data_IF_625726319065
#
_entry.id   IF_625726319065
#
_cell.length_a   1.000
_cell.length_b   1.000
_cell.length_c   1.000
_cell.angle_alpha   90.00
_cell.angle_beta   90.00
_cell.angle_gamma   90.00
#
_symmetry.space_group_name_H-M   'P 1'
#
loop_
_entity.id
_entity.type
_entity.pdbx_description
1 polymer ?
#
# COMPACT_ATOMS: atom_id res chain seq x y z
N UNK A 1 -12.29 -19.86 21.36
CA UNK A 1 -11.70 -19.10 21.47
C UNK A 1 -11.61 -19.22 19.56
N UNK A 2 -11.93 -18.62 18.51
CA UNK A 2 -11.40 -18.83 16.90
C UNK A 2 -10.17 -18.05 16.70
N UNK A 3 -9.50 -18.17 15.47
CA UNK A 3 -8.23 -17.98 15.17
C UNK A 3 -8.31 -16.13 14.39
N UNK A 4 -9.55 -16.67 13.75
CA UNK A 4 -10.00 -14.60 13.35
C UNK A 4 -10.42 -13.68 14.76
N UNK A 5 -10.82 -14.30 15.60
CA UNK A 5 -11.38 -13.54 16.56
C UNK A 5 -10.03 -12.96 17.46
N UNK A 6 -8.65 -13.74 17.31
CA UNK A 6 -7.19 -13.68 18.51
C UNK A 6 -6.81 -12.95 17.16
N UNK A 7 -7.01 -12.73 15.89
CA UNK A 7 -6.04 -11.59 14.54
C UNK A 7 -7.04 -10.21 14.79
N UNK A 8 -8.41 -10.19 14.72
CA UNK A 8 -9.06 -8.94 15.09
C UNK A 8 -8.59 -8.44 16.34
N UNK A 9 -8.34 -8.95 17.15
CA UNK A 9 -7.85 -8.18 18.69
C UNK A 9 -6.52 -7.65 18.36
N UNK A 10 -5.63 -8.55 17.71
CA UNK A 10 -4.37 -8.33 17.64
C UNK A 10 -4.28 -7.06 16.32
N UNK A 11 -5.18 -7.14 15.59
CA UNK A 11 -5.46 -5.95 14.86
C UNK A 11 -5.48 -4.73 15.13
N UNK A 12 -6.60 -4.42 16.36
CA UNK A 12 -7.15 -3.87 16.95
C UNK A 12 -6.15 -2.91 17.83
N UNK A 13 -5.30 -3.90 18.52
CA UNK A 13 -4.08 -3.60 19.71
C UNK A 13 -2.95 -2.67 18.91
N UNK A 14 -2.87 -3.14 17.80
CA UNK A 14 -1.57 -2.55 16.66
C UNK A 14 -2.17 -0.77 16.48
N UNK A 15 -3.50 -0.62 16.57
CA UNK A 15 -4.11 0.88 16.28
C UNK A 15 -4.35 1.52 17.55
N UNK A 16 -3.84 0.53 19.11
CA UNK A 16 -4.20 1.74 20.08
C UNK A 16 -4.84 0.83 21.24
N UNK A 17 -5.95 -0.09 20.65
CA UNK A 17 -6.79 -0.32 21.19
C UNK A 17 -6.63 -2.36 21.98
N UNK A 18 -6.14 -2.59 22.99
CA UNK A 18 -5.08 -3.22 23.32
C UNK A 18 -5.66 -4.04 24.21
N UNK A 19 -6.62 -3.62 25.44
CA UNK A 19 -7.76 -4.46 25.87
C UNK A 19 -7.90 -5.75 26.25
N UNK A 20 -8.40 -6.19 24.84
CA UNK A 20 -9.12 -7.60 24.61
C UNK A 20 -8.07 -8.63 24.61
N UNK A 21 -6.85 -7.93 23.58
CA UNK A 21 -5.29 -8.53 23.21
C UNK A 21 -4.92 -8.79 25.05
N UNK A 22 -4.70 -7.64 25.73
CA UNK A 22 -3.88 -8.28 26.50
C UNK A 22 -4.20 -9.12 27.65
N UNK A 23 -5.61 -8.97 27.38
CA UNK A 23 -6.43 -10.38 28.47
C UNK A 23 -6.27 -11.75 28.26
N UNK A 24 -5.62 -11.90 26.67
CA UNK A 24 -5.28 -12.63 26.25
C UNK A 24 -4.07 -13.31 25.70
N UNK A 25 -3.02 -12.47 25.75
CA UNK A 25 -1.55 -12.60 25.45
C UNK A 25 -0.75 -12.37 26.90
N UNK A 26 0.30 -13.31 27.12
CA UNK A 26 1.39 -12.83 27.96
C UNK A 26 2.72 -12.18 27.44
N UNK A 27 3.96 -11.99 28.13
CA UNK A 27 4.67 -11.20 27.79
C UNK A 27 5.65 -11.99 27.26
N UNK A 28 6.85 -11.34 26.60
CA UNK A 28 7.71 -11.93 25.92
C UNK A 28 9.27 -11.94 26.46
N UNK A 29 9.69 -13.23 26.78
CA UNK A 29 10.75 -12.99 27.80
C UNK A 29 10.61 -12.18 29.17
N UNK A 30 11.21 -11.32 29.56
CA UNK A 30 11.21 -10.27 30.00
C UNK A 30 10.48 -9.28 29.93
N UNK A 31 9.82 -9.01 29.13
CA UNK A 31 8.96 -8.03 28.38
C UNK A 31 7.18 -8.57 29.07
N UNK A 32 6.95 -7.12 29.57
CA UNK A 32 5.50 -6.91 30.06
C UNK A 32 5.02 -7.22 28.48
N UNK A 33 3.14 -7.42 29.00
CA UNK A 33 2.41 -7.66 26.92
C UNK A 33 2.40 -6.15 26.80
N UNK A 34 2.65 -5.22 28.11
CA UNK A 34 2.68 -3.78 27.28
C UNK A 34 3.86 -3.57 26.76
N UNK A 35 5.23 -3.71 26.77
CA UNK A 35 5.98 -3.50 25.89
C UNK A 35 6.55 -4.29 24.92
N UNK A 36 5.96 -5.40 25.10
CA UNK A 36 5.96 -6.54 23.76
C UNK A 36 4.87 -5.54 22.75
N UNK A 37 3.81 -5.57 22.88
CA UNK A 37 2.59 -5.03 21.93
C UNK A 37 3.70 -3.68 21.15
N UNK A 38 3.96 -2.83 22.51
CA UNK A 38 5.00 -1.34 22.05
C UNK A 38 6.15 -1.77 20.69
N UNK A 39 6.89 -2.92 21.15
CA UNK A 39 7.84 -3.22 20.38
C UNK A 39 7.05 -3.70 19.08
N UNK A 40 5.82 -4.61 19.31
CA UNK A 40 5.32 -4.56 18.06
C UNK A 40 4.91 -3.29 16.91
N UNK A 41 4.26 -2.38 17.88
CA UNK A 41 3.55 -1.73 16.95
C UNK A 41 4.83 -0.69 16.19
N UNK A 42 5.77 -0.83 16.95
CA UNK A 42 7.32 0.32 16.41
C UNK A 42 7.61 -0.58 15.21
N UNK A 43 8.03 -1.86 15.28
CA UNK A 43 8.17 -2.55 13.82
C UNK A 43 7.15 -2.22 12.24
N UNK A 44 5.66 -2.18 13.11
CA UNK A 44 4.54 -2.38 12.41
C UNK A 44 4.50 -0.95 11.46
N UNK A 45 5.19 0.26 11.95
CA UNK A 45 5.00 1.07 11.28
C UNK A 45 6.89 1.39 10.41
N UNK A 46 7.62 1.46 11.33
CA UNK A 46 8.75 0.41 10.18
C UNK A 46 8.93 -0.25 9.41
N UNK A 47 8.05 -1.41 9.26
CA UNK A 47 7.43 -2.49 7.69
C UNK A 47 7.04 -1.35 7.44
N UNK A 48 5.79 -0.63 7.50
CA UNK A 48 4.81 0.22 6.57
C UNK A 48 5.99 1.06 5.73
N UNK A 49 6.63 1.68 6.80
CA UNK A 49 7.46 2.72 5.92
C UNK A 49 8.82 2.30 4.82
N UNK A 50 9.05 1.04 5.39
CA UNK A 50 9.69 0.45 4.65
C UNK A 50 8.86 0.36 3.41
N UNK A 51 7.70 -0.37 2.96
CA UNK A 51 6.68 -0.42 1.77
C UNK A 51 6.64 0.79 1.23
N UNK A 52 6.71 2.04 1.89
CA UNK A 52 5.91 3.26 1.04
C UNK A 52 7.62 3.20 0.50
N UNK A 53 8.50 3.32 1.22
CA UNK A 53 9.95 3.59 0.47
C UNK A 53 10.35 2.77 -0.74
N UNK A 54 9.81 1.39 -0.58
CA UNK A 54 10.00 0.63 -1.78
C UNK A 54 9.29 0.71 -3.18
N UNK A 55 7.56 1.18 -2.67
CA UNK A 55 6.58 1.54 -3.38
C UNK A 55 6.84 2.66 -4.37
N UNK A 56 7.15 3.20 -3.71
CA UNK A 56 7.49 5.27 -4.21
C UNK A 56 8.87 5.44 -4.72
N UNK A 57 9.69 4.94 -4.85
CA UNK A 57 11.15 4.69 -5.16
C UNK A 57 11.50 6.40 -5.57
N UNK A 58 11.09 6.48 -6.59
CA UNK A 58 11.33 7.76 -7.58
C UNK A 58 10.90 8.93 -7.07
N UNK A 59 9.57 9.05 -6.39
CA UNK A 59 9.36 10.00 -5.38
C UNK A 59 10.29 10.53 -4.33
N UNK A 60 10.67 9.11 -3.30
CA UNK A 60 11.55 9.44 -2.46
C UNK A 60 13.09 9.91 -2.98
N UNK A 61 13.51 9.96 -4.14
CA UNK A 61 14.64 9.97 -5.06
C UNK A 61 14.24 11.95 -5.42
N UNK A 62 13.31 11.92 -5.25
CA UNK A 62 12.67 13.46 -5.71
C UNK A 62 12.91 14.68 -5.28
N UNK A 63 12.32 13.88 -3.69
CA UNK A 63 11.97 14.83 -2.22
C UNK A 63 13.10 14.97 -1.63
N UNK A 64 14.17 13.65 -1.50
CA UNK A 64 15.11 13.19 -0.92
C UNK A 64 14.51 12.66 0.17
N UNK A 65 15.83 11.50 0.83
CA UNK A 65 14.96 10.53 1.95
C UNK A 65 14.50 10.93 3.20
N UNK A 66 15.22 12.44 3.57
CA UNK A 66 14.71 12.88 5.27
C UNK A 66 13.01 13.39 4.86
N UNK A 67 12.73 14.11 3.18
CA UNK A 67 11.45 14.49 3.49
C UNK A 67 10.64 13.72 3.76
N UNK A 68 10.79 12.47 2.49
CA UNK A 68 10.34 11.31 1.95
C UNK A 68 9.64 10.82 3.31
N UNK A 69 10.66 10.12 4.12
CA UNK A 69 10.52 9.84 5.11
C UNK A 69 9.79 10.44 6.40
N UNK A 70 9.53 11.63 6.44
CA UNK A 70 8.45 12.66 7.19
C UNK A 70 7.03 12.16 6.85
N UNK A 71 6.82 12.58 5.68
CA UNK A 71 5.80 12.34 4.87
C UNK A 71 5.52 10.84 4.69
N UNK A 72 5.94 9.90 4.31
CA UNK A 72 5.52 8.21 4.82
C UNK A 72 5.19 7.99 6.18
N UNK A 73 5.64 8.54 7.03
CA UNK A 73 5.25 8.47 8.39
C UNK A 73 4.53 9.12 8.89
N UNK A 74 3.66 9.89 8.30
CA UNK A 74 2.63 10.97 8.75
C UNK A 74 1.33 10.15 7.72
N UNK A 75 1.91 9.58 6.53
CA UNK A 75 1.05 8.77 6.00
C UNK A 75 0.77 7.52 6.94
N UNK A 76 1.50 6.99 7.53
CA UNK A 76 1.36 5.65 8.44
C UNK A 76 0.34 5.68 9.23
N UNK A 77 0.92 6.62 9.82
CA UNK A 77 -0.02 7.15 11.53
C UNK A 77 -1.63 7.41 11.44
N UNK A 78 -2.24 7.77 10.17
CA UNK A 78 -3.39 8.62 9.59
C UNK A 78 -4.04 7.67 8.65
N UNK A 79 -3.36 6.77 8.11
CA UNK A 79 -3.68 5.56 7.01
C UNK A 79 -2.86 4.07 7.77
N UNK A 80 -3.46 3.57 8.73
CA UNK A 80 -2.84 2.22 9.35
C UNK A 80 -3.70 1.51 8.71
N UNK A 81 -2.65 0.56 8.40
CA UNK A 81 -2.69 -0.70 7.33
C UNK A 81 -4.14 -1.32 7.84
N UNK A 82 -5.19 -1.45 7.16
CA UNK A 82 -6.36 -2.70 7.37
C UNK A 82 -6.07 -4.04 6.92
N UNK A 83 -4.66 -4.45 5.89
CA UNK A 83 -4.70 -5.91 5.41
C UNK A 83 -3.45 -6.42 5.78
N UNK A 84 -3.75 -7.69 5.61
CA UNK A 84 -1.93 -8.04 5.98
C UNK A 84 -1.08 -8.39 4.00
N UNK A 85 -2.35 -7.83 3.19
CA UNK A 85 -1.36 -7.82 1.91
C UNK A 85 -0.59 -6.44 2.09
N UNK A 86 0.52 -6.52 2.00
CA UNK A 86 1.17 -4.94 1.83
C UNK A 86 1.38 -4.59 0.59
N UNK A 87 1.24 -5.32 -0.32
CA UNK A 87 1.51 -5.35 -1.83
C UNK A 87 0.56 -3.77 -2.00
N UNK A 88 -0.71 -4.22 -1.45
CA UNK A 88 -2.16 -2.99 -1.75
C UNK A 88 -1.86 -1.77 -0.49
N UNK A 89 -0.95 -2.05 0.37
CA UNK A 89 -0.13 -0.62 1.29
C UNK A 89 -0.02 0.53 0.73
N UNK A 90 -0.31 1.70 0.33
CA UNK A 90 0.00 2.95 -0.15
C UNK A 90 -1.15 3.44 -1.36
N UNK A 91 -2.33 2.46 -1.41
CA UNK A 91 -3.31 3.51 -2.51
C UNK A 91 -3.72 4.67 -2.40
N UNK A 92 -3.93 5.20 -1.10
CA UNK A 92 -4.45 6.38 -1.07
C UNK A 92 -2.88 7.18 -0.85
N UNK A 93 -1.99 6.81 -0.82
CA UNK A 93 -0.30 7.75 -0.68
C UNK A 93 -0.31 8.62 -1.83
N UNK A 94 -0.72 8.53 -3.18
CA UNK A 94 -0.95 10.21 -3.94
C UNK A 94 -1.59 10.74 -3.80
N UNK A 95 -3.00 10.48 -3.58
CA UNK A 95 -3.65 11.28 -2.84
C UNK A 95 -3.44 12.51 -1.71
N UNK A 96 -2.86 11.64 -0.67
CA UNK A 96 -2.16 12.32 0.53
C UNK A 96 -1.50 13.04 0.13
N UNK A 97 -0.59 12.74 -0.59
CA UNK A 97 0.53 13.99 -1.49
C UNK A 97 0.27 15.47 -1.78
N UNK A 98 -1.14 14.80 -2.88
CA UNK A 98 -2.02 16.07 -2.97
C UNK A 98 -2.18 16.96 -2.10
N UNK A 99 -2.88 16.45 -1.19
CA UNK A 99 -3.73 17.54 -0.27
C UNK A 99 -1.97 18.31 0.95
N UNK A 100 -0.45 17.88 0.32
CA UNK A 100 0.39 17.92 1.27
C UNK A 100 1.05 19.29 0.21
N UNK A 101 0.14 19.31 -1.29
CA UNK A 101 0.65 20.21 -2.49
C UNK A 101 0.58 21.79 -1.68
N UNK A 102 -0.38 22.00 -0.77
CA UNK A 102 -1.26 23.50 -0.75
C UNK A 102 0.07 24.28 -0.39
N UNK A 103 -0.84 25.76 -0.40
CA UNK A 103 0.34 27.38 -0.15
C UNK A 103 1.21 27.22 0.91
N UNK A 104 2.33 27.18 1.12
CA UNK A 104 3.16 27.16 2.16
C UNK A 104 3.89 26.02 2.33
N UNK A 105 3.38 25.17 2.21
CA UNK A 105 3.91 23.47 2.77
C UNK A 105 5.29 23.46 1.33
N UNK A 106 6.37 22.97 2.15
CA UNK A 106 7.75 22.60 1.60
C UNK A 106 7.25 21.78 -0.11
N UNK A 107 6.63 20.88 0.07
CA UNK A 107 6.31 19.76 -1.28
C UNK A 107 6.10 20.85 -2.36
N UNK A 108 5.53 22.23 -2.40
CA UNK A 108 5.17 22.74 -3.55
C UNK A 108 6.70 22.88 -4.36
N UNK A 109 7.84 22.71 -4.34
CA UNK A 109 8.60 22.67 -5.24
C UNK A 109 8.78 21.52 -6.30
N UNK A 110 7.91 20.24 -6.06
CA UNK A 110 7.96 19.64 -6.67
C UNK A 110 5.98 19.39 -7.10
N UNK A 111 5.59 20.45 -7.80
CA UNK A 111 3.87 20.15 -7.67
C UNK A 111 3.64 19.11 -8.89
N UNK A 112 4.48 17.98 -9.15
CA UNK A 112 4.16 16.75 -9.81
C UNK A 112 4.37 15.52 -9.55
N UNK A 113 4.77 15.87 -7.67
CA UNK A 113 5.16 14.74 -7.17
C UNK A 113 3.96 13.59 -7.25
N UNK A 114 2.94 14.33 -6.66
CA UNK A 114 1.37 13.35 -6.91
C UNK A 114 1.03 12.17 -7.79
N UNK A 115 0.94 13.09 -9.28
CA UNK A 115 1.02 12.42 -10.81
C UNK A 115 2.19 11.26 -10.40
N UNK A 116 3.84 11.57 -9.98
CA UNK A 116 4.59 10.66 -10.29
C UNK A 116 4.04 9.29 -9.33
N UNK A 117 3.44 9.53 -7.74
CA UNK A 117 3.31 8.73 -7.16
C UNK A 117 2.09 7.99 -7.41
N UNK A 118 1.32 8.25 -8.48
CA UNK A 118 0.16 7.60 -9.80
C UNK A 118 0.63 6.53 -10.12
N UNK A 119 1.99 7.14 -10.93
CA UNK A 119 2.57 6.05 -11.71
C UNK A 119 3.49 5.06 -11.28
N UNK A 120 4.12 5.54 -9.94
CA UNK A 120 4.32 4.41 -9.57
C UNK A 120 3.55 3.48 -8.79
N UNK A 121 2.45 3.72 -8.21
CA UNK A 121 1.28 3.08 -7.79
C UNK A 121 1.09 1.72 -8.86
N UNK A 122 0.56 2.63 -10.38
CA UNK A 122 0.18 1.91 -11.36
C UNK A 122 1.21 0.98 -11.71
N UNK A 123 2.29 1.25 -11.78
CA UNK A 123 3.23 0.19 -12.29
C UNK A 123 3.78 -0.82 -11.20
N UNK A 124 3.66 -0.86 -10.02
CA UNK A 124 3.55 -1.67 -8.85
C UNK A 124 2.21 -2.62 -9.44
N UNK A 125 0.72 -2.14 -9.37
CA UNK A 125 0.23 -2.97 -9.81
C UNK A 125 0.12 -3.06 -10.86
N UNK A 126 0.81 -3.33 -12.08
CA UNK A 126 0.67 -3.73 -13.69
C UNK A 126 1.45 -5.02 -13.13
N UNK A 127 2.64 -4.74 -12.01
CA UNK A 127 3.36 -5.82 -11.97
C UNK A 127 3.07 -7.45 -10.98
N UNK A 128 2.20 -6.48 -9.86
CA UNK A 128 1.68 -7.80 -9.15
C UNK A 128 0.49 -8.46 -9.58
N UNK A 129 -0.17 -7.54 -10.84
CA UNK A 129 -1.25 -8.27 -11.55
C UNK A 129 -0.96 -9.79 -11.93
N UNK A 130 -2.16 -10.54 -11.85
CA UNK A 130 -2.23 -12.07 -12.14
C UNK A 130 -1.41 -12.48 -13.66
N UNK A 131 -0.81 -13.14 -13.73
CA UNK A 131 -0.78 -13.34 -15.02
C UNK A 131 -1.38 -14.14 -16.16
N UNK A 132 -2.17 -13.25 -17.21
CA UNK A 132 -3.37 -14.14 -17.85
C UNK A 132 -2.84 -15.28 -18.90
N UNK A 133 -3.75 -16.05 -19.56
CA UNK A 133 -3.25 -16.67 -19.95
C UNK A 133 -3.58 -15.99 -21.36
N UNK A 134 -2.23 -16.53 -22.51
CA UNK A 134 -2.31 -15.38 -23.79
C UNK A 134 -3.64 -15.33 -24.53
N UNK A 135 -3.47 -14.27 -25.26
CA UNK A 135 -4.71 -14.40 -26.32
C UNK A 135 -4.63 -15.60 -27.43
N UNK A 136 -5.43 -16.35 -27.76
CA UNK A 136 -5.64 -17.50 -28.96
C UNK A 136 -5.89 -16.49 -30.00
N UNK A 137 -4.56 -16.37 -30.64
CA UNK A 137 -4.99 -15.82 -32.05
C UNK A 137 -5.30 -16.57 -32.73
N UNK A 138 -5.36 -18.14 -33.21
CA UNK A 138 -6.18 -18.98 -33.83
C UNK A 138 -7.37 -18.00 -34.11
N UNK A 139 -7.97 -17.47 -33.27
CA UNK A 139 -9.45 -17.24 -33.33
C UNK A 139 -9.72 -16.14 -34.34
N UNK A 140 -8.65 -15.44 -34.70
CA UNK A 140 -9.01 -14.26 -35.85
C UNK A 140 -8.65 -15.05 -37.04
N UNK A 141 -8.18 -16.25 -37.16
CA UNK A 141 -9.11 -16.83 -38.61
C UNK A 141 -9.98 -17.28 -38.70
N UNK A 142 -11.08 -17.25 -37.92
CA UNK A 142 -12.36 -18.07 -38.13
C UNK A 142 -13.24 -16.92 -38.16
N UNK A 143 -12.73 -15.46 -37.95
CA UNK A 143 -13.67 -14.24 -38.48
C UNK A 143 -14.06 -14.18 -39.85
N UNK A 144 -15.35 -13.96 -40.20
CA UNK A 144 -15.54 -13.35 -41.23
C UNK A 144 -15.56 -12.36 -41.53
N UNK A 145 -15.35 -11.91 -42.68
CA UNK A 145 -15.27 -10.42 -43.06
C UNK A 145 -16.75 -9.56 -42.54
N UNK A 146 -17.78 -10.13 -42.54
CA UNK A 146 -18.98 -9.46 -41.86
C UNK A 146 -18.58 -8.96 -40.29
N UNK A 147 -17.48 -9.96 -39.35
CA UNK A 147 -17.80 -10.24 -38.49
C UNK A 147 -16.13 -8.75 -38.05
N UNK A 148 -15.48 -8.64 -38.75
CA UNK A 148 -13.99 -7.60 -38.70
C UNK A 148 -14.08 -6.35 -38.50
N UNK A 149 -15.25 -6.02 -38.86
CA UNK A 149 -15.30 -4.22 -38.33
C UNK A 149 -15.95 -4.34 -36.51
N UNK A 150 -16.51 -5.35 -36.27
CA UNK A 150 -17.20 -5.32 -35.16
C UNK A 150 -16.02 -5.54 -34.08
N UNK A 151 -14.65 -6.24 -34.57
CA UNK A 151 -13.75 -6.17 -33.19
C UNK A 151 -13.44 -5.02 -32.68
N UNK A 152 -13.48 -5.13 -31.35
CA UNK A 152 -12.65 -4.19 -30.41
C UNK A 152 -11.86 -4.75 -29.54
N UNK A 153 -10.21 -4.35 -29.34
CA UNK A 153 -9.88 -4.62 -28.08
C UNK A 153 -9.60 -3.83 -27.09
N UNK A 154 -9.44 -4.42 -26.18
CA UNK A 154 -9.40 -3.62 -25.16
C UNK A 154 -8.16 -4.22 -24.67
N UNK A 155 -7.32 -2.36 -24.34
CA UNK A 155 -6.61 -3.02 -22.97
C UNK A 155 -6.62 -3.82 -22.13
N UNK A 156 -5.45 -4.90 -21.85
CA UNK A 156 -5.39 -5.50 -20.15
C UNK A 156 -5.56 -4.38 -18.96
N UNK A 157 -6.64 -5.15 -17.88
CA UNK A 157 -7.02 -3.99 -17.09
C UNK A 157 -5.66 -4.17 -16.00
N UNK A 158 -4.57 -4.87 -16.53
CA UNK A 158 -3.46 -4.97 -15.66
C UNK A 158 -2.55 -4.26 -16.31
#
# INVERSE_FOLDING_TARGET
>A
MTLRALQHDYYQAMQGNDSALKARVQGAGDLSTEQALAVYRNNTEQTLLSVLQQSFSVCRMLVGERCFNQLALRYCRTHPSSSLDLNAYGELFPNFIDQRLAPGEPLQVVPYLGDMARLEWLLQRAYHAANRTGFDFSRFARLTPEQQPDVRFTLAPD
#
